data_IF_726191859233
#
_entry.id   IF_726191859233
#
_cell.length_a   1.000
_cell.length_b   1.000
_cell.length_c   1.000
_cell.angle_alpha   90.00
_cell.angle_beta   90.00
_cell.angle_gamma   90.00
#
_symmetry.space_group_name_H-M   'P 1'
#
loop_
_entity.id
_entity.type
_entity.pdbx_description
1 polymer ?
#
# COMPACT_ATOMS: atom_id res chain seq x y z
N UNK A 1 -14.31 18.67 11.31
CA UNK A 1 -14.66 17.02 10.92
C UNK A 1 -13.28 16.41 10.38
N UNK A 2 -12.47 17.16 9.85
CA UNK A 2 -10.74 15.82 8.90
C UNK A 2 -10.32 15.61 10.10
N UNK A 3 -9.49 16.63 11.01
CA UNK A 3 -8.91 16.49 12.11
C UNK A 3 -9.18 15.41 13.61
N UNK A 4 -10.76 15.51 13.53
CA UNK A 4 -11.66 14.58 14.28
C UNK A 4 -11.48 12.44 13.55
N UNK A 5 -11.99 12.68 12.29
CA UNK A 5 -11.55 11.80 11.60
C UNK A 5 -10.16 11.04 11.42
N UNK A 6 -9.31 11.95 11.42
CA UNK A 6 -7.54 11.70 12.18
C UNK A 6 -7.53 10.95 13.09
N UNK A 7 -7.92 11.71 14.29
CA UNK A 7 -7.57 11.18 15.20
C UNK A 7 -8.54 9.86 15.47
N UNK A 8 -9.65 9.99 15.39
CA UNK A 8 -10.44 8.05 15.11
C UNK A 8 -9.41 6.86 14.55
N UNK A 9 -8.86 7.52 13.39
CA UNK A 9 -8.03 6.63 12.45
C UNK A 9 -7.39 5.81 13.11
N UNK A 10 -6.59 7.29 13.87
CA UNK A 10 -5.04 6.72 14.66
C UNK A 10 -5.66 5.57 16.08
N UNK A 11 -7.04 6.41 16.87
CA UNK A 11 -7.08 5.62 17.81
C UNK A 11 -8.05 4.37 17.25
N UNK A 12 -8.45 4.18 17.09
CA UNK A 12 -9.03 2.56 16.56
C UNK A 12 -7.56 1.43 16.71
N UNK A 13 -6.65 1.64 15.56
CA UNK A 13 -5.84 0.55 15.82
C UNK A 13 -4.67 0.79 17.13
N UNK A 14 -4.50 1.91 17.73
CA UNK A 14 -4.29 1.75 18.83
C UNK A 14 -4.94 1.15 19.93
N UNK A 15 -5.82 1.27 20.26
CA UNK A 15 -6.88 0.83 20.66
C UNK A 15 -7.20 -0.63 20.58
N UNK A 16 -7.37 -1.11 19.58
CA UNK A 16 -7.28 -2.98 19.10
C UNK A 16 -6.06 -3.37 19.13
N UNK A 17 -5.17 -2.69 19.00
CA UNK A 17 -3.38 -2.94 20.26
C UNK A 17 -3.61 -2.99 21.52
N UNK A 18 -4.01 -2.15 22.30
CA UNK A 18 -4.02 -2.07 23.72
C UNK A 18 -4.79 -3.59 24.01
N UNK A 19 -6.06 -3.81 23.44
CA UNK A 19 -6.83 -4.88 23.77
C UNK A 19 -6.30 -6.30 23.91
N UNK A 20 -6.02 -5.96 22.19
CA UNK A 20 -4.86 -7.79 22.39
C UNK A 20 -3.41 -7.71 23.10
N UNK A 21 -3.11 -6.63 23.50
CA UNK A 21 -2.02 -6.68 24.26
C UNK A 21 -2.59 -7.25 25.70
N UNK A 22 -3.65 -6.41 26.09
CA UNK A 22 -4.25 -7.20 27.72
C UNK A 22 -4.71 -8.37 27.70
N UNK A 23 -5.21 -8.97 25.91
CA UNK A 23 -5.75 -10.72 26.36
C UNK A 23 -4.85 -11.12 26.48
N UNK A 24 -3.88 -10.70 25.76
CA UNK A 24 -2.47 -11.80 25.65
C UNK A 24 -2.10 -12.40 26.78
N UNK A 25 -1.72 -10.86 27.91
CA UNK A 25 -1.58 -10.88 29.26
C UNK A 25 -2.05 -11.35 30.33
N UNK A 26 -3.55 -11.24 30.12
CA UNK A 26 -4.94 -12.17 30.77
C UNK A 26 -5.03 -13.48 30.68
N UNK A 27 -5.44 -14.05 29.43
CA UNK A 27 -5.86 -14.90 28.69
C UNK A 27 -4.20 -16.17 28.70
N UNK A 28 -3.32 -15.27 28.55
CA UNK A 28 -1.88 -16.27 28.02
C UNK A 28 -0.99 -16.22 29.34
N UNK A 29 -1.29 -15.34 30.41
CA UNK A 29 -0.29 -15.14 31.33
C UNK A 29 1.14 -14.46 31.17
N UNK A 30 1.18 -14.17 30.53
CA UNK A 30 2.29 -13.76 29.80
C UNK A 30 2.67 -12.04 30.85
N UNK A 31 3.99 -11.71 30.70
CA UNK A 31 4.56 -10.88 31.01
C UNK A 31 4.36 -9.37 30.33
N UNK A 32 4.50 -8.56 30.08
CA UNK A 32 4.28 -7.15 29.30
C UNK A 32 5.96 -7.45 28.37
N UNK A 33 6.87 -7.63 29.04
CA UNK A 33 8.00 -7.91 28.78
C UNK A 33 8.41 -8.94 27.49
N UNK A 34 7.79 -10.02 27.94
CA UNK A 34 7.59 -11.40 26.59
C UNK A 34 6.36 -11.08 25.92
N UNK A 35 5.34 -9.99 25.68
CA UNK A 35 4.55 -9.40 25.08
C UNK A 35 5.65 -8.73 24.13
N UNK A 36 6.02 -7.70 24.44
CA UNK A 36 6.97 -6.60 23.55
C UNK A 36 8.08 -7.26 22.82
N UNK A 37 8.38 -8.22 23.47
CA UNK A 37 9.71 -9.19 22.80
C UNK A 37 9.06 -9.97 21.29
N UNK A 38 7.77 -10.05 21.26
CA UNK A 38 7.03 -10.44 20.16
C UNK A 38 7.15 -9.42 18.78
N UNK A 39 6.89 -8.30 19.06
CA UNK A 39 7.27 -6.99 18.08
C UNK A 39 8.43 -6.81 17.43
N UNK A 40 7.94 -7.02 16.32
CA UNK A 40 9.23 -6.95 15.21
C UNK A 40 9.50 -5.32 14.99
N UNK A 41 10.70 -4.94 16.43
CA UNK A 41 11.43 -3.46 15.97
C UNK A 41 11.75 -3.14 14.75
N UNK A 42 12.28 -4.03 13.55
CA UNK A 42 12.85 -3.85 12.20
C UNK A 42 11.85 -3.53 11.53
N UNK A 43 10.57 -3.49 11.43
CA UNK A 43 9.42 -3.42 11.23
C UNK A 43 8.82 -2.54 11.27
N UNK A 44 8.89 -1.75 12.62
CA UNK A 44 8.16 -0.68 13.13
C UNK A 44 9.41 0.30 12.33
N UNK A 45 10.68 0.45 12.67
CA UNK A 45 11.58 1.49 12.07
C UNK A 45 11.54 0.89 10.78
N UNK A 46 11.20 0.33 10.43
CA UNK A 46 11.40 0.63 8.76
C UNK A 46 9.98 1.40 8.29
N UNK A 47 9.00 1.10 8.49
CA UNK A 47 7.40 2.16 8.56
C UNK A 47 7.82 3.50 9.63
N UNK A 48 8.48 4.16 10.04
CA UNK A 48 9.02 5.47 10.50
C UNK A 48 10.00 6.21 9.97
N UNK A 49 10.94 4.81 8.60
CA UNK A 49 11.93 6.01 7.92
C UNK A 49 11.32 5.65 6.97
N UNK A 50 9.76 5.09 6.48
CA UNK A 50 9.52 5.46 5.35
C UNK A 50 8.33 6.48 5.22
N UNK A 51 7.61 6.47 6.39
CA UNK A 51 6.82 7.66 6.63
C UNK A 51 7.54 9.29 6.31
N UNK A 52 8.33 9.30 7.40
CA UNK A 52 9.32 10.61 7.57
C UNK A 52 10.55 10.75 5.91
N UNK A 53 10.48 9.94 5.52
CA UNK A 53 10.79 9.66 4.02
C UNK A 53 10.15 10.34 3.12
N UNK A 54 9.18 10.25 3.10
CA UNK A 54 7.52 10.18 1.82
C UNK A 54 7.30 11.97 2.17
N UNK A 55 7.19 11.95 3.38
CA UNK A 55 6.99 13.30 3.79
C UNK A 55 7.92 14.65 3.31
N UNK A 56 9.22 13.70 3.51
CA UNK A 56 10.53 14.81 2.86
C UNK A 56 10.00 14.94 1.25
N UNK A 57 10.01 13.67 0.60
CA UNK A 57 9.85 13.22 -1.13
C UNK A 57 8.79 14.38 -1.03
N UNK A 58 7.60 14.79 -0.46
CA UNK A 58 6.45 15.43 -1.00
C UNK A 58 6.68 16.65 -1.01
N UNK A 59 7.54 17.63 0.44
CA UNK A 59 8.45 18.64 0.76
C UNK A 59 9.17 19.02 -1.22
N UNK A 60 9.14 18.21 -0.93
CA UNK A 60 10.16 18.37 -2.41
C UNK A 60 9.45 19.29 -3.98
N UNK A 61 8.12 19.21 -3.95
CA UNK A 61 7.74 19.29 -5.21
C UNK A 61 7.58 18.35 -5.87
N UNK A 62 8.41 17.22 -5.88
CA UNK A 62 8.66 16.76 -7.67
C UNK A 62 7.14 15.88 -7.47
N UNK A 63 6.77 15.36 -6.44
CA UNK A 63 5.41 14.15 -6.78
C UNK A 63 4.70 15.40 -7.60
N UNK A 64 3.90 16.34 -7.34
CA UNK A 64 3.33 16.87 -7.82
C UNK A 64 3.59 17.65 -9.31
N UNK A 65 4.97 17.96 -10.05
CA UNK A 65 5.28 17.79 -10.74
C UNK A 65 5.17 16.76 -11.74
N UNK A 66 5.48 15.46 -11.45
CA UNK A 66 5.31 14.14 -12.26
C UNK A 66 3.43 13.85 -12.20
N UNK A 67 3.12 14.22 -11.42
CA UNK A 67 1.73 14.53 -11.68
C UNK A 67 1.22 15.27 -12.69
N UNK A 68 1.46 16.45 -12.62
CA UNK A 68 0.86 17.18 -13.79
C UNK A 68 1.73 17.12 -15.04
N UNK A 69 2.90 16.33 -15.23
CA UNK A 69 3.37 16.13 -16.44
C UNK A 69 2.51 15.16 -16.98
N UNK A 70 1.75 14.14 -16.16
CA UNK A 70 1.21 12.38 -16.36
C UNK A 70 -0.31 13.60 -16.97
N UNK A 71 -0.79 14.73 -17.28
CA UNK A 71 -2.21 14.80 -17.65
C UNK A 71 -3.35 14.24 -17.25
N UNK A 72 -3.12 13.60 -16.29
CA UNK A 72 -4.21 12.58 -15.94
C UNK A 72 -5.40 13.46 -14.94
N UNK A 73 -6.30 13.94 -15.89
CA UNK A 73 -7.11 14.27 -15.55
C UNK A 73 -8.23 13.62 -15.19
N UNK A 74 -8.96 13.71 -14.19
CA UNK A 74 -10.13 12.76 -13.36
C UNK A 74 -11.25 12.08 -14.69
N UNK A 75 -11.25 13.14 -15.29
CA UNK A 75 -12.08 12.67 -16.63
C UNK A 75 -11.58 11.61 -17.53
N UNK A 76 -10.25 11.86 -17.35
CA UNK A 76 -9.84 10.99 -18.74
C UNK A 76 -9.65 9.47 -18.22
N UNK A 77 -9.82 9.41 -17.07
CA UNK A 77 -9.54 7.31 -16.81
C UNK A 77 -11.35 7.08 -17.56
N UNK A 78 -11.83 7.16 -18.14
CA UNK A 78 -13.25 6.58 -18.43
C UNK A 78 -12.47 6.18 -20.45
N UNK A 79 -11.12 5.89 -20.84
CA UNK A 79 -10.68 6.05 -21.70
C UNK A 79 -9.58 4.93 -21.39
N UNK A 80 -9.02 3.33 -22.37
CA UNK A 80 -8.62 2.94 -21.68
C UNK A 80 -7.01 3.16 -21.87
N UNK A 81 -6.51 4.10 -23.04
CA UNK A 81 -5.02 4.19 -23.09
C UNK A 81 -4.81 5.05 -21.83
N UNK A 82 -5.68 5.80 -21.07
CA UNK A 82 -5.17 6.90 -19.92
C UNK A 82 -5.00 5.87 -18.57
N UNK A 83 -6.18 5.12 -18.55
CA UNK A 83 -6.17 3.60 -17.48
C UNK A 83 -4.48 2.99 -17.29
N UNK A 84 -4.09 2.66 -18.89
CA UNK A 84 -2.82 1.91 -18.98
C UNK A 84 -1.78 2.63 -18.34
N UNK A 85 -1.86 4.01 -19.20
CA UNK A 85 -0.81 4.78 -18.55
C UNK A 85 -0.77 5.17 -16.95
N UNK A 86 -1.70 5.34 -16.57
CA UNK A 86 -2.13 4.90 -14.80
C UNK A 86 -1.43 3.97 -14.59
N UNK A 87 -1.92 2.95 -14.71
CA UNK A 87 -1.39 1.56 -14.40
C UNK A 87 -0.06 1.40 -14.52
N UNK A 88 0.77 1.90 -15.67
CA UNK A 88 1.64 1.72 -15.97
C UNK A 88 2.54 2.73 -14.91
N UNK A 89 2.63 3.80 -14.46
CA UNK A 89 2.65 4.64 -13.69
C UNK A 89 3.14 4.23 -12.40
N UNK A 90 1.68 3.69 -11.91
CA UNK A 90 1.30 3.13 -10.40
C UNK A 90 2.53 1.75 -10.18
N UNK A 91 2.39 0.92 -11.12
CA UNK A 91 3.12 -0.28 -11.36
C UNK A 91 4.91 -0.34 -11.09
N UNK A 92 5.01 1.24 -11.57
CA UNK A 92 6.83 1.02 -11.61
C UNK A 92 6.85 2.03 -10.10
N UNK A 93 5.89 3.04 -9.88
CA UNK A 93 5.98 3.63 -8.45
C UNK A 93 5.83 2.81 -7.70
N UNK A 94 4.42 1.78 -7.70
CA UNK A 94 4.82 0.84 -6.15
C UNK A 94 5.99 -0.01 -5.83
N UNK A 95 7.04 -0.62 -6.84
CA UNK A 95 8.15 -1.16 -6.86
C UNK A 95 9.01 -0.31 -6.70
N UNK A 96 8.94 0.96 -6.40
CA UNK A 96 10.14 2.04 -6.27
C UNK A 96 9.60 2.41 -4.98
N UNK A 97 8.55 2.69 -4.54
CA UNK A 97 7.77 3.49 -3.61
C UNK A 97 7.21 2.66 -2.63
N UNK A 98 7.10 1.36 -2.44
CA UNK A 98 6.09 0.75 -2.37
C UNK A 98 4.40 0.96 -2.25
N UNK A 99 3.52 0.28 -2.18
CA UNK A 99 2.54 0.60 -2.64
C UNK A 99 1.50 1.45 -1.90
N UNK A 100 1.98 1.74 -0.07
CA UNK A 100 1.25 2.28 0.64
C UNK A 100 1.90 3.60 0.50
N UNK A 101 3.18 4.16 0.22
CA UNK A 101 3.71 5.31 0.12
C UNK A 101 3.06 6.16 -1.10
N UNK A 102 2.89 5.03 -2.36
CA UNK A 102 2.96 5.21 -3.12
C UNK A 102 1.28 6.14 -3.54
N UNK A 103 0.20 5.28 -2.81
CA UNK A 103 -1.08 5.79 -2.65
C UNK A 103 -1.35 6.75 -1.87
N UNK A 104 -0.53 7.46 -0.89
CA UNK A 104 -0.72 8.54 -0.29
C UNK A 104 -0.26 9.04 -1.10
N UNK A 105 1.00 9.28 -1.53
CA UNK A 105 1.53 10.89 -2.40
C UNK A 105 0.49 10.88 -3.85
N UNK A 106 -0.18 9.89 -4.18
CA UNK A 106 -1.10 10.24 -5.14
C UNK A 106 -2.12 10.52 -4.61
N UNK A 107 -2.62 10.25 -3.32
CA UNK A 107 -3.96 10.89 -3.08
C UNK A 107 -4.10 12.35 -2.38
N UNK A 108 -2.64 13.16 -2.34
CA UNK A 108 -2.39 14.25 -2.06
C UNK A 108 -2.18 15.23 -3.25
N UNK A 109 -2.66 14.63 -4.20
CA UNK A 109 -2.66 15.18 -5.65
C UNK A 109 -3.82 15.41 -6.18
N UNK A 110 -4.63 14.65 -5.10
CA UNK A 110 -6.10 15.05 -5.85
C UNK A 110 -6.94 15.75 -4.97
N UNK A 111 -7.95 16.98 -6.02
CA UNK A 111 -8.44 17.91 -5.39
C UNK A 111 -9.55 17.00 -4.21
N UNK A 112 -9.85 17.87 -3.21
CA UNK A 112 -10.94 16.90 -2.29
C UNK A 112 -12.40 17.01 -2.81
N UNK A 113 -12.42 18.46 -3.48
CA UNK A 113 -13.62 18.93 -3.60
C UNK A 113 -14.60 18.12 -4.83
N UNK A 114 -13.96 17.34 -5.34
CA UNK A 114 -14.55 16.58 -6.80
C UNK A 114 -15.05 15.48 -6.25
N UNK A 115 -15.57 14.67 -7.79
CA UNK A 115 -16.31 13.55 -7.80
C UNK A 115 -15.31 12.51 -8.18
N UNK A 116 -14.20 12.07 -6.88
CA UNK A 116 -13.00 10.91 -7.58
C UNK A 116 -13.32 9.42 -7.22
N UNK A 117 -14.70 9.52 -6.68
CA UNK A 117 -15.09 7.48 -7.06
C UNK A 117 -14.20 6.63 -7.73
N UNK A 118 -14.06 7.09 -8.83
CA UNK A 118 -13.89 6.37 -10.10
C UNK A 118 -12.48 6.01 -10.13
N UNK A 119 -11.37 7.52 -9.78
CA UNK A 119 -9.76 7.05 -9.59
C UNK A 119 -9.42 6.27 -8.28
N UNK A 120 -10.39 7.24 -7.23
CA UNK A 120 -9.87 6.33 -5.91
C UNK A 120 -10.30 4.19 -5.79
N UNK A 121 -11.55 4.12 -6.70
CA UNK A 121 -11.77 2.35 -7.08
C UNK A 121 -10.39 2.22 -7.96
N UNK A 122 -9.97 3.00 -9.11
CA UNK A 122 -9.08 2.47 -10.01
C UNK A 122 -7.39 2.26 -8.97
N UNK A 123 -7.29 3.26 -8.56
CA UNK A 123 -6.31 3.30 -7.18
C UNK A 123 -5.60 2.51 -6.17
N UNK A 124 -6.87 2.03 -5.62
CA UNK A 124 -7.05 1.04 -4.73
C UNK A 124 -7.09 -0.29 -5.25
N UNK A 125 -7.36 -0.75 -6.50
CA UNK A 125 -7.08 -2.27 -7.10
C UNK A 125 -5.50 -1.77 -7.39
N UNK A 126 -5.14 -0.94 -8.36
CA UNK A 126 -3.84 -0.81 -9.19
C UNK A 126 -2.96 -0.81 -8.06
N UNK A 127 -2.39 -0.17 -6.87
CA UNK A 127 -1.68 -0.03 -6.17
C UNK A 127 -1.63 -1.46 -5.49
N UNK A 128 -2.46 -1.57 -5.27
CA UNK A 128 -2.46 -3.54 -4.40
C UNK A 128 -1.90 -4.35 -5.37
N UNK A 129 -2.95 -4.44 -6.61
CA UNK A 129 -2.30 -4.92 -7.59
C UNK A 129 -0.65 -5.37 -8.17
N UNK A 130 -0.25 -4.17 -8.14
CA UNK A 130 1.25 -3.61 -8.11
C UNK A 130 1.99 -4.21 -7.22
N UNK A 131 1.68 -3.84 -6.17
CA UNK A 131 2.59 -4.34 -5.17
C UNK A 131 3.06 -5.85 -5.04
N UNK A 132 2.84 -6.40 -5.69
CA UNK A 132 2.41 -7.61 -5.90
C UNK A 132 3.52 -8.19 -6.82
N UNK A 133 3.84 -7.54 -7.67
CA UNK A 133 4.84 -7.49 -8.80
C UNK A 133 6.79 -8.02 -8.24
N UNK A 134 7.11 -7.55 -7.51
CA UNK A 134 7.95 -7.38 -6.76
C UNK A 134 8.56 -7.15 -5.26
N UNK A 135 9.65 -7.95 -4.84
CA UNK A 135 9.74 -8.01 -3.31
C UNK A 135 9.80 -6.87 -2.48
N UNK A 136 9.95 -5.48 -3.22
CA UNK A 136 10.02 -4.13 -2.68
C UNK A 136 8.46 -3.80 -2.75
N UNK A 137 7.91 -4.38 -3.79
CA UNK A 137 5.99 -3.60 -4.44
C UNK A 137 5.21 -3.46 -2.89
N UNK A 138 5.83 -4.62 -1.80
CA UNK A 138 4.42 -3.78 -0.30
C UNK A 138 5.20 -4.29 0.72
N UNK A 139 5.24 -3.58 1.43
CA UNK A 139 5.89 -3.84 3.11
C UNK A 139 5.50 -5.25 3.29
N UNK A 140 4.41 -5.58 3.11
CA UNK A 140 3.70 -7.11 3.41
C UNK A 140 4.94 -7.92 3.04
N UNK A 141 4.85 -7.72 1.50
CA UNK A 141 6.61 -8.86 0.75
C UNK A 141 7.03 -9.17 2.21
N UNK A 142 8.19 -7.61 2.44
CA UNK A 142 9.18 -7.79 3.10
C UNK A 142 8.74 -8.10 4.97
N UNK A 143 7.49 -8.54 5.01
CA UNK A 143 7.16 -8.67 6.52
C UNK A 143 7.08 -10.08 6.40
N UNK A 144 6.68 -11.07 5.50
CA UNK A 144 6.73 -12.29 4.85
C UNK A 144 8.33 -13.07 4.69
N UNK A 145 9.08 -12.52 4.04
CA UNK A 145 10.34 -12.65 3.92
C UNK A 145 10.84 -12.74 5.01
N UNK A 146 10.63 -11.71 5.98
CA UNK A 146 11.11 -11.53 7.35
C UNK A 146 10.96 -12.53 8.08
N UNK A 147 9.75 -12.93 8.09
CA UNK A 147 8.81 -14.18 9.24
C UNK A 147 9.41 -15.65 8.16
N UNK A 148 9.75 -15.34 6.93
CA UNK A 148 9.97 -17.05 6.56
C UNK A 148 11.56 -16.88 6.66
N UNK A 149 12.62 -16.28 7.41
CA UNK A 149 14.24 -16.07 7.75
C UNK A 149 14.23 -16.33 9.31
N UNK A 150 13.01 -16.30 10.01
CA UNK A 150 12.96 -16.39 11.27
C UNK A 150 12.18 -17.86 11.84
N UNK A 151 11.75 -18.08 10.67
CA UNK A 151 10.74 -19.70 10.83
C UNK A 151 11.42 -20.49 11.24
N UNK A 152 10.78 -21.81 11.76
CA UNK A 152 11.19 -22.80 12.19
C UNK A 152 11.74 -23.89 10.68
N UNK A 153 11.72 -23.33 9.45
CA UNK A 153 11.60 -23.89 8.56
C UNK A 153 13.08 -22.86 7.93
N UNK A 154 13.27 -21.93 8.35
CA UNK A 154 14.28 -20.54 7.90
C UNK A 154 14.44 -20.64 5.96
N UNK A 155 13.69 -20.68 5.67
CA UNK A 155 13.19 -20.18 4.20
C UNK A 155 13.53 -19.13 3.47
N UNK A 156 14.90 -19.73 2.66
CA UNK A 156 15.53 -18.28 2.40
C UNK A 156 14.86 -18.68 0.82
N UNK A 157 14.08 -17.34 0.16
CA UNK A 157 14.08 -16.47 -1.07
C UNK A 157 14.43 -15.60 -1.62
N UNK A 158 15.13 -15.77 -2.85
CA UNK A 158 15.85 -14.62 -3.60
C UNK A 158 14.44 -13.31 -4.02
N UNK A 159 15.08 -12.44 -4.31
CA UNK A 159 14.05 -11.21 -5.10
C UNK A 159 14.01 -12.01 -6.67
N UNK A 160 14.58 -12.93 -6.91
CA UNK A 160 14.09 -13.57 -8.93
C UNK A 160 13.32 -14.48 -8.54
N UNK A 161 13.45 -15.73 -7.28
CA UNK A 161 11.98 -16.27 -6.50
C UNK A 161 10.94 -16.05 -6.75
N UNK A 162 10.56 -14.87 -5.73
CA UNK A 162 9.50 -13.75 -5.73
C UNK A 162 8.99 -13.10 -7.23
N UNK A 163 9.72 -12.46 -7.81
CA UNK A 163 9.60 -11.98 -9.26
C UNK A 163 8.53 -12.89 -9.94
N UNK A 164 9.73 -14.26 -9.96
CA UNK A 164 8.49 -14.79 -11.07
C UNK A 164 7.38 -15.53 -10.51
N UNK A 165 7.15 -15.64 -9.30
CA UNK A 165 5.43 -15.82 -8.55
C UNK A 165 4.47 -14.53 -8.79
N UNK A 166 5.46 -13.31 -8.40
CA UNK A 166 5.12 -11.80 -8.41
C UNK A 166 4.68 -11.65 -9.70
N UNK A 167 5.03 -12.01 -10.37
CA UNK A 167 5.31 -11.26 -12.04
C UNK A 167 3.80 -12.08 -12.90
N UNK A 168 3.86 -13.41 -12.78
CA UNK A 168 2.47 -14.41 -13.05
C UNK A 168 1.62 -13.88 -12.25
N UNK A 169 1.19 -13.45 -10.83
CA UNK A 169 0.24 -13.54 -10.27
C UNK A 169 -0.34 -11.99 -10.82
N UNK A 170 0.84 -10.60 -10.59
CA UNK A 170 0.25 -9.61 -11.06
C UNK A 170 -0.03 -9.26 -12.28
N UNK A 171 0.52 -10.09 -13.38
CA UNK A 171 -0.16 -9.95 -14.68
C UNK A 171 -1.55 -10.77 -14.63
N UNK A 172 -1.62 -11.65 -14.34
CA UNK A 172 -3.01 -12.45 -14.34
C UNK A 172 -4.21 -11.69 -13.79
N UNK A 173 -3.65 -11.26 -12.57
CA UNK A 173 -4.89 -10.42 -11.76
C UNK A 173 -5.00 -8.80 -12.24
N UNK A 174 -4.25 -8.11 -12.60
CA UNK A 174 -4.60 -7.20 -13.44
C UNK A 174 -5.11 -7.03 -15.03
N UNK A 175 -5.13 -8.70 -15.78
CA UNK A 175 -5.78 -8.86 -16.78
C UNK A 175 -7.47 -8.54 -16.45
N UNK A 176 -7.38 -9.76 -15.19
CA UNK A 176 -8.93 -10.33 -15.08
C UNK A 176 -9.68 -8.35 -14.25
N UNK A 177 -8.89 -8.16 -12.97
CA UNK A 177 -9.27 -7.00 -12.24
C UNK A 177 -9.33 -5.60 -12.78
N UNK A 178 -8.34 -5.33 -13.93
CA UNK A 178 -8.59 -4.12 -15.07
C UNK A 178 -9.77 -4.60 -15.53
N UNK A 179 -10.20 -5.52 -15.74
CA UNK A 179 -11.64 -5.69 -16.60
C UNK A 179 -13.04 -5.61 -15.64
N UNK A 180 -12.79 -6.75 -14.84
CA UNK A 180 -13.63 -6.18 -13.44
C UNK A 180 -13.92 -4.62 -12.73
N UNK A 181 -12.87 -4.15 -12.62
CA UNK A 181 -12.66 -2.41 -12.10
C UNK A 181 -13.23 -1.79 -13.24
N UNK A 182 -13.14 -1.34 -14.23
CA UNK A 182 -13.38 -0.92 -15.60
C UNK A 182 -15.18 -1.16 -15.37
N UNK A 183 -15.66 -2.41 -15.29
CA UNK A 183 -16.68 -2.43 -15.49
C UNK A 183 -17.26 -2.16 -14.24
N UNK A 184 -17.22 -2.69 -13.60
CA UNK A 184 -17.98 -1.71 -12.20
C UNK A 184 -17.87 -0.24 -12.18
N UNK A 185 -16.76 0.68 -12.31
CA UNK A 185 -17.13 1.84 -12.60
C UNK A 185 -18.30 2.10 -13.91
N UNK A 186 -17.83 2.09 -14.73
CA UNK A 186 -19.09 1.85 -15.93
C UNK A 186 -20.60 1.52 -14.99
N UNK A 187 -20.65 0.70 -14.57
CA UNK A 187 -22.08 0.55 -13.76
C UNK A 187 -22.46 1.26 -12.75
N UNK A 188 -21.35 2.43 -12.05
CA UNK A 188 -21.55 3.24 -11.27
C UNK A 188 -22.25 4.00 -11.57
N UNK A 189 -21.19 4.82 -12.69
CA UNK A 189 -21.48 5.70 -13.64
C UNK A 189 -23.02 5.83 -14.18
#
# INVERSE_FOLDING_TARGET
MKKFVSILVCLIPVGAAIVLFLADAFVNHRSPTEILQRIDWNILILFFGIFIWLDGLNSTGIPSRIWAALNLDTASFQHIPSLFLLYAFILIGSNIFSNVPLTILILEQIQPDGDHLNLVLYLAFLTTIAGNLTLFGSVANLIVAQKALTSSLQYKFDFWTYLKYGFVTTLVLSLIGLFIIYGLVEAIN
#
